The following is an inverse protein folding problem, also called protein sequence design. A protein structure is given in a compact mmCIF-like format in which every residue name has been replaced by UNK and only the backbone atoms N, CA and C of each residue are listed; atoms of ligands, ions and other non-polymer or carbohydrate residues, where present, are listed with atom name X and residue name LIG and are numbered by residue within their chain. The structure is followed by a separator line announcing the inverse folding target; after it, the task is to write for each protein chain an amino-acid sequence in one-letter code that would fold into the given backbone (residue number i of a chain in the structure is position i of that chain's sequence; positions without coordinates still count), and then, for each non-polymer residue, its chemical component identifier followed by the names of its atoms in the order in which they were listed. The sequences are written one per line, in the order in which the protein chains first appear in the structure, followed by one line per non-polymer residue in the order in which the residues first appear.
data_IF_429237612983
#
_entry.id   IF_429237612983
#
_cell.length_a   1.000
_cell.length_b   1.000
_cell.length_c   1.000
_cell.angle_alpha   90.00
_cell.angle_beta   90.00
_cell.angle_gamma   90.00
#
_symmetry.space_group_name_H-M   'P 1'
#
loop_
_entity.id
_entity.type
_entity.pdbx_description
1 polymer ?
#
# COMPACT_ATOMS: atom_id res chain seq x y z
N UNK A 1 -26.69 -14.52 -17.67
CA UNK A 1 -26.23 -13.37 -18.17
C UNK A 1 -26.26 -12.13 -17.19
N UNK A 2 -24.98 -11.85 -16.85
CA UNK A 2 -24.68 -10.90 -16.04
C UNK A 2 -24.05 -9.28 -16.56
N UNK A 3 -24.60 -8.68 -16.32
CA UNK A 3 -24.38 -7.50 -17.09
C UNK A 3 -22.86 -6.84 -16.33
N UNK A 4 -21.76 -6.36 -17.36
CA UNK A 4 -20.77 -5.68 -17.06
C UNK A 4 -20.84 -4.57 -17.23
N UNK A 5 -21.11 -3.95 -16.33
CA UNK A 5 -21.42 -2.12 -16.22
C UNK A 5 -19.84 -1.82 -16.66
N UNK A 6 -19.90 -0.39 -17.86
CA UNK A 6 -18.47 -0.38 -18.22
C UNK A 6 -18.12 0.81 -17.13
N UNK A 7 -16.75 0.74 -16.99
CA UNK A 7 -16.18 1.37 -16.08
C UNK A 7 -16.18 2.94 -16.29
N UNK A 8 -16.98 3.79 -14.79
CA UNK A 8 -17.13 5.00 -14.68
C UNK A 8 -15.01 5.84 -15.00
N UNK A 9 -15.20 5.93 -15.98
CA UNK A 9 -14.41 7.04 -16.04
C UNK A 9 -14.69 8.76 -14.92
N UNK A 10 -14.39 7.81 -13.19
CA UNK A 10 -14.41 8.70 -12.25
C UNK A 10 -13.41 10.51 -12.99
N UNK A 11 -13.65 10.90 -13.03
CA UNK A 11 -13.15 12.52 -12.96
C UNK A 11 -13.07 13.35 -11.86
N UNK A 12 -13.51 12.11 -10.65
CA UNK A 12 -13.09 12.24 -9.40
C UNK A 12 -11.39 12.30 -8.49
N UNK A 13 -10.31 12.08 -9.65
CA UNK A 13 -8.85 11.91 -9.03
C UNK A 13 -8.55 12.63 -9.70
N UNK A 14 -8.70 13.58 -11.04
CA UNK A 14 -7.87 14.14 -12.30
C UNK A 14 -7.12 15.66 -11.60
N UNK A 15 -8.03 15.97 -10.51
CA UNK A 15 -7.65 17.53 -9.55
C UNK A 15 -6.39 16.99 -8.89
N UNK A 16 -5.97 15.52 -8.21
CA UNK A 16 -4.83 16.06 -7.80
C UNK A 16 -4.03 15.44 -8.33
N UNK A 17 -3.71 14.82 -9.83
CA UNK A 17 -2.54 14.25 -10.50
C UNK A 17 -1.87 15.30 -11.17
N UNK A 18 -2.21 16.80 -11.08
CA UNK A 18 -1.67 17.96 -12.15
C UNK A 18 -0.57 17.98 -11.34
N UNK A 19 0.25 17.78 -10.00
CA UNK A 19 1.38 18.76 -9.49
C UNK A 19 1.91 17.38 -8.96
N UNK A 20 1.75 16.10 -9.34
CA UNK A 20 2.87 15.20 -8.84
C UNK A 20 4.22 15.04 -9.41
N UNK A 21 5.05 15.30 -9.45
CA UNK A 21 6.15 14.61 -10.19
C UNK A 21 6.36 13.16 -9.15
N UNK A 22 6.63 12.10 -10.23
CA UNK A 22 6.55 10.52 -9.77
C UNK A 22 8.18 10.45 -8.54
N UNK A 23 7.54 10.09 -7.19
CA UNK A 23 8.32 9.87 -5.80
C UNK A 23 9.31 8.71 -6.89
N UNK A 24 10.78 9.65 -6.56
CA UNK A 24 11.94 8.86 -6.71
C UNK A 24 12.52 8.03 -5.63
N UNK A 25 12.11 6.67 -5.92
CA UNK A 25 12.34 5.74 -4.89
C UNK A 25 13.56 5.50 -4.94
N UNK A 26 14.96 5.41 -4.06
CA UNK A 26 15.87 4.02 -4.26
C UNK A 26 15.70 2.99 -3.98
N UNK A 27 15.16 1.65 -4.71
CA UNK A 27 15.14 0.24 -4.50
C UNK A 27 16.12 -0.14 -3.93
N UNK A 28 17.04 -0.11 -3.61
CA UNK A 28 18.41 -0.17 -2.73
C UNK A 28 18.16 -0.30 -1.46
N UNK A 29 19.13 -1.53 -0.52
CA UNK A 29 19.35 -1.43 0.86
C UNK A 29 18.14 -2.52 1.72
N UNK A 30 17.99 -2.15 2.44
CA UNK A 30 16.92 -2.53 3.49
C UNK A 30 15.82 -2.24 3.89
N UNK A 31 14.52 -2.25 3.51
CA UNK A 31 13.06 -2.17 3.53
C UNK A 31 12.12 -3.24 4.52
N UNK A 32 12.11 -3.30 6.14
CA UNK A 32 11.79 -3.86 6.37
C UNK A 32 9.97 -3.84 6.39
N UNK A 33 9.30 -5.14 6.90
CA UNK A 33 7.81 -4.83 6.67
C UNK A 33 7.78 -4.61 8.17
N UNK A 34 7.01 -3.82 8.82
CA UNK A 34 6.97 -3.10 10.51
C UNK A 34 5.54 -3.85 10.82
N UNK A 35 5.26 -3.75 12.06
CA UNK A 35 4.88 -4.59 12.91
C UNK A 35 3.22 -3.37 13.06
N UNK A 36 2.24 -3.55 13.57
CA UNK A 36 1.86 -2.13 13.88
C UNK A 36 0.91 -2.25 15.81
N UNK A 37 1.50 -1.45 16.58
CA UNK A 37 1.21 -2.70 17.34
C UNK A 37 0.05 -1.29 18.28
N UNK A 38 -0.63 -2.48 19.15
CA UNK A 38 -1.73 -2.14 19.67
C UNK A 38 -1.41 -2.40 21.49
N UNK A 39 -2.50 -1.41 22.02
CA UNK A 39 -2.56 -1.33 23.42
C UNK A 39 -3.27 -2.75 24.15
N UNK A 40 -3.19 -2.81 25.51
CA UNK A 40 -4.26 -4.40 25.94
C UNK A 40 -5.67 -4.34 25.92
N UNK A 41 -5.98 -3.01 25.59
CA UNK A 41 -7.75 -3.21 24.68
C UNK A 41 -7.75 -3.52 23.42
N UNK A 42 -6.85 -3.85 22.32
CA UNK A 42 -6.52 -3.37 21.14
C UNK A 42 -7.23 -1.98 20.06
N UNK A 43 -7.09 -1.37 21.32
CA UNK A 43 -6.83 0.09 20.68
C UNK A 43 -5.87 0.30 19.77
N UNK A 44 -5.48 1.13 18.70
CA UNK A 44 -4.05 1.50 18.43
C UNK A 44 -3.04 1.65 19.32
N UNK A 45 -1.92 1.22 19.21
CA UNK A 45 -0.76 2.60 20.26
C UNK A 45 -0.08 2.69 19.30
N UNK A 46 -0.39 3.83 18.70
CA UNK A 46 0.58 4.63 17.44
C UNK A 46 2.02 5.64 18.05
N UNK A 47 1.79 6.13 19.32
CA UNK A 47 3.29 6.11 19.70
C UNK A 47 4.07 4.46 20.04
N UNK A 48 4.07 3.40 19.94
CA UNK A 48 4.60 2.39 20.39
C UNK A 48 5.19 1.84 18.96
N UNK A 49 4.31 2.20 17.69
CA UNK A 49 4.24 1.95 16.53
C UNK A 49 5.39 2.97 15.90
N UNK A 50 5.20 4.35 16.00
CA UNK A 50 5.98 5.16 15.66
C UNK A 50 7.76 5.32 16.50
N UNK A 51 7.79 4.73 17.80
CA UNK A 51 9.00 4.79 18.59
C UNK A 51 9.64 3.39 17.80
N UNK A 52 8.83 1.88 17.36
CA UNK A 52 9.44 0.82 16.31
C UNK A 52 10.37 1.31 14.98
N UNK A 53 9.68 2.40 14.43
CA UNK A 53 10.21 3.24 13.25
C UNK A 53 11.11 3.63 13.35
N UNK A 54 10.98 4.45 14.51
CA UNK A 54 12.07 5.16 14.69
C UNK A 54 13.61 4.35 14.95
N UNK A 55 13.54 3.55 15.99
CA UNK A 55 14.42 2.63 16.36
C UNK A 55 14.74 1.71 14.80
N UNK A 56 13.83 1.60 14.09
CA UNK A 56 15.00 1.00 12.68
C UNK A 56 15.38 1.99 11.78
N UNK A 57 14.91 3.24 11.88
CA UNK A 57 15.67 4.16 10.77
C UNK A 57 16.99 4.40 11.72
N UNK A 58 17.08 4.49 13.02
CA UNK A 58 18.55 4.64 13.94
C UNK A 58 19.05 3.06 13.40
N UNK A 59 19.07 2.56 12.92
CA UNK A 59 19.37 0.83 12.82
C UNK A 59 19.95 1.03 11.44
N UNK A 60 19.69 2.29 10.36
CA UNK A 60 20.11 2.64 9.02
C UNK A 60 19.10 1.82 7.88
N UNK A 61 17.83 1.70 8.34
CA UNK A 61 17.06 1.23 7.11
C UNK A 61 16.74 2.17 6.18
N UNK A 62 16.77 1.24 4.74
CA UNK A 62 16.46 2.66 3.47
C UNK A 62 15.06 2.65 3.39
N UNK A 63 14.13 2.49 4.05
CA UNK A 63 13.05 2.45 3.32
C UNK A 63 12.36 1.85 5.07
N UNK A 64 10.87 2.13 4.56
CA UNK A 64 9.79 1.21 6.04
C UNK A 64 8.71 0.93 5.08
N UNK A 65 8.17 -0.23 4.96
CA UNK A 65 6.75 -0.82 4.83
C UNK A 65 5.77 -1.04 5.80
N UNK A 66 4.55 -0.14 5.74
CA UNK A 66 3.68 0.04 6.73
C UNK A 66 2.84 -1.03 6.28
N UNK A 67 1.63 -1.64 7.11
CA UNK A 67 0.39 -2.39 6.74
C UNK A 67 0.94 -3.35 5.87
N UNK A 68 1.79 -4.12 5.95
CA UNK A 68 1.94 -5.51 5.35
C UNK A 68 1.15 -6.62 6.06
N UNK A 69 1.29 -8.01 5.49
CA UNK A 69 1.27 -9.02 6.24
C UNK A 69 1.03 -8.44 7.68
N UNK A 70 2.55 -8.71 8.27
CA UNK A 70 2.71 -8.11 9.56
C UNK A 70 2.22 -7.01 10.41
N UNK A 71 1.82 -6.13 9.43
CA UNK A 71 1.26 -4.65 9.84
C UNK A 71 -0.07 -4.67 10.14
N UNK A 72 -0.65 -5.94 10.05
CA UNK A 72 -2.19 -6.26 10.19
C UNK A 72 -3.43 -5.29 9.38
N UNK A 73 -2.88 -4.96 8.30
CA UNK A 73 -3.71 -4.58 6.87
C UNK A 73 -4.62 -5.34 7.00
N UNK A 74 -5.55 -6.34 7.27
CA UNK A 74 -6.62 -7.20 6.96
C UNK A 74 -7.49 -6.88 8.34
N UNK A 75 -6.41 -6.27 9.02
CA UNK A 75 -7.49 -7.27 10.49
C UNK A 75 -7.89 -5.61 10.56
N UNK A 76 -7.63 -4.43 10.06
CA UNK A 76 -8.01 -2.89 10.88
C UNK A 76 -8.65 -2.61 10.17
N UNK A 77 -9.48 -1.64 10.14
CA UNK A 77 -10.17 -0.79 9.61
C UNK A 77 -9.69 0.33 9.13
N UNK A 78 -10.96 1.10 8.33
CA UNK A 78 -10.11 1.73 7.04
C UNK A 78 -9.37 2.83 7.87
N UNK A 79 -10.28 3.62 8.49
CA UNK A 79 -9.76 4.56 9.31
C UNK A 79 -8.53 4.78 10.58
N UNK A 80 -8.13 3.41 10.90
CA UNK A 80 -7.25 2.82 11.70
C UNK A 80 -5.99 2.79 10.97
N UNK A 81 -5.99 2.15 9.51
CA UNK A 81 -5.06 2.31 8.57
C UNK A 81 -4.31 4.06 7.92
N UNK A 82 -5.49 4.80 7.96
CA UNK A 82 -5.21 6.21 7.91
C UNK A 82 -4.34 6.47 9.01
N UNK A 83 -4.47 6.49 10.22
CA UNK A 83 -4.32 6.68 11.64
C UNK A 83 -2.77 6.32 11.21
N UNK A 84 -2.41 5.36 11.12
CA UNK A 84 -1.01 4.61 10.91
C UNK A 84 -0.36 5.58 10.38
N UNK A 85 -0.98 5.81 9.00
CA UNK A 85 0.14 5.92 7.88
C UNK A 85 0.41 7.31 8.32
N UNK A 86 -0.28 8.35 8.52
CA UNK A 86 -0.34 9.91 9.20
C UNK A 86 0.69 9.70 10.21
N UNK A 87 0.50 8.84 11.47
CA UNK A 87 1.46 8.96 12.60
C UNK A 87 2.52 8.08 11.97
N UNK A 88 2.69 7.25 11.06
CA UNK A 88 4.30 6.97 10.70
C UNK A 88 5.00 8.20 9.31
N UNK A 89 4.28 8.87 8.96
CA UNK A 89 4.67 9.91 7.79
C UNK A 89 5.21 10.98 8.51
N UNK A 90 4.81 10.82 9.72
CA UNK A 90 4.97 12.24 10.62
C UNK A 90 6.06 11.95 11.59
N UNK A 91 6.56 10.78 11.73
CA UNK A 91 7.23 10.34 12.75
C UNK A 91 8.69 10.20 11.61
N UNK A 92 8.55 9.46 10.93
CA UNK A 92 9.57 9.48 9.74
C UNK A 92 10.34 10.79 9.18
N UNK A 93 9.53 11.95 8.96
CA UNK A 93 10.05 13.12 8.63
C UNK A 93 10.79 13.15 6.88
N UNK A 94 10.31 12.55 6.34
CA UNK A 94 11.04 12.60 5.04
C UNK A 94 12.55 11.96 5.04
N UNK A 95 13.11 11.53 6.17
CA UNK A 95 14.40 10.16 6.45
C UNK A 95 14.39 9.59 5.48
N UNK A 96 13.62 8.75 5.43
CA UNK A 96 13.58 7.22 4.40
C UNK A 96 11.84 7.14 3.76
N UNK A 97 12.06 6.37 2.60
CA UNK A 97 10.94 6.16 1.99
C UNK A 97 9.90 5.55 3.24
N UNK A 98 8.68 6.00 2.74
CA UNK A 98 7.28 4.94 3.66
C UNK A 98 6.38 4.71 2.65
N UNK A 99 6.40 3.29 2.39
CA UNK A 99 5.47 2.43 1.79
C UNK A 99 4.54 1.65 2.51
N UNK A 100 3.07 2.04 1.99
CA UNK A 100 2.03 1.05 2.33
C UNK A 100 1.56 0.30 1.69
N UNK A 101 1.10 -1.08 2.48
CA UNK A 101 0.52 -2.55 1.61
C UNK A 101 -1.11 -1.82 1.21
N UNK A 102 -1.18 -2.10 0.31
CA UNK A 102 -2.75 -2.41 -0.59
C UNK A 102 -2.86 -3.99 -0.53
N UNK A 103 -4.00 -4.23 0.18
CA UNK A 103 -4.50 -5.54 0.46
C UNK A 103 -6.02 -5.78 0.41
N UNK A 104 -6.58 -4.71 -0.28
CA UNK A 104 -8.00 -4.54 -0.69
C UNK A 104 -8.70 -5.43 -1.09
N UNK A 105 -10.23 -5.88 -1.01
CA UNK A 105 -10.69 -7.36 -1.52
C UNK A 105 -11.39 -7.00 -2.97
N UNK A 106 -11.17 -5.53 -3.22
CA UNK A 106 -11.75 -5.16 -4.65
C UNK A 106 -10.95 -3.95 -5.13
N UNK A 107 -10.86 -4.15 -6.48
CA UNK A 107 -9.80 -3.20 -7.63
C UNK A 107 -10.23 -1.64 -7.02
N UNK A 108 -11.46 -1.44 -6.92
CA UNK A 108 -11.78 -0.16 -6.61
C UNK A 108 -11.45 0.36 -4.93
N UNK A 109 -11.93 -0.69 -3.90
CA UNK A 109 -10.98 -0.40 -2.87
C UNK A 109 -9.68 0.05 -2.59
N UNK A 110 -9.21 -0.87 -3.61
CA UNK A 110 -7.76 -0.89 -3.56
C UNK A 110 -7.52 0.75 -4.58
N UNK A 111 -8.22 0.94 -5.52
CA UNK A 111 -8.04 2.37 -5.88
C UNK A 111 -8.03 3.67 -5.22
N UNK A 112 -9.45 3.60 -4.16
CA UNK A 112 -9.64 4.40 -3.04
C UNK A 112 -8.48 4.36 -2.25
N UNK A 113 -7.79 3.27 -1.55
CA UNK A 113 -7.17 3.56 -0.69
C UNK A 113 -6.02 4.29 -0.96
N UNK A 114 -5.67 3.37 -2.16
CA UNK A 114 -4.46 4.01 -2.89
C UNK A 114 -3.75 5.57 -2.88
N UNK A 115 -5.14 6.33 -3.61
CA UNK A 115 -5.30 7.54 -3.44
C UNK A 115 -5.43 8.40 -1.97
N UNK A 116 -6.11 7.72 -1.07
CA UNK A 116 -6.19 8.23 0.04
C UNK A 116 -4.59 8.26 1.47
N UNK A 117 -4.16 6.78 0.94
CA UNK A 117 -2.44 7.24 1.02
C UNK A 117 -1.47 7.90 0.45
N UNK A 118 -1.63 8.13 -0.92
CA UNK A 118 -1.25 9.34 -1.06
C UNK A 118 -1.28 10.47 -0.64
N UNK A 119 -2.59 10.98 -0.45
CA UNK A 119 -2.89 11.86 1.18
C UNK A 119 -2.11 12.17 2.25
N UNK A 120 -1.87 10.92 2.62
CA UNK A 120 -1.57 10.80 3.77
C UNK A 120 -0.10 10.71 3.85
N UNK A 121 0.10 11.35 2.52
CA UNK A 121 1.89 11.81 2.28
C UNK A 121 2.41 10.39 2.67
N UNK A 122 3.00 8.83 2.04
CA UNK A 122 3.56 8.10 1.61
C UNK A 122 4.08 8.30 0.67
N UNK A 123 5.35 7.53 0.25
CA UNK A 123 6.15 7.70 -0.49
C UNK A 123 5.92 6.41 -1.58
N UNK A 124 5.18 5.26 -1.80
CA UNK A 124 5.01 4.17 -2.63
C UNK A 124 3.75 3.13 -2.00
N UNK A 125 3.52 2.40 -2.89
CA UNK A 125 2.87 1.13 -2.50
C UNK A 125 3.67 -0.49 -3.27
N UNK A 126 3.22 -1.02 -1.75
CA UNK A 126 3.36 -2.74 -1.61
C UNK A 126 1.75 -3.11 -2.54
N UNK A 127 2.18 -3.74 -3.56
CA UNK A 127 0.17 -4.21 -3.92
C UNK A 127 0.15 -5.15 -4.13
N UNK A 128 -0.66 -6.26 -3.44
CA UNK A 128 -1.00 -7.67 -3.40
C UNK A 128 -1.61 -7.80 -4.29
N UNK A 129 -1.74 -8.98 -4.97
CA UNK A 129 -2.92 -9.50 -5.35
C UNK A 129 -4.31 -9.70 -4.97
N UNK A 130 -5.04 -9.00 -5.78
CA UNK A 130 -6.54 -8.90 -5.31
C UNK A 130 -7.04 -9.88 -4.00
N UNK A 131 -7.26 -9.58 -2.88
CA UNK A 131 -7.91 -10.73 -2.19
C UNK A 131 -9.60 -10.55 -2.75
N UNK A 132 -10.46 -11.61 -2.10
CA UNK A 132 -9.88 -13.15 -0.94
C UNK A 132 -9.35 -14.06 -2.15
N UNK A 133 -9.48 -14.25 -3.18
CA UNK A 133 -10.14 -15.26 -4.37
C UNK A 133 -8.67 -15.22 -5.28
N UNK A 134 -8.72 -16.66 -5.61
CA UNK A 134 -7.29 -16.65 -7.30
C UNK A 134 -7.74 -16.04 -7.93
N UNK A 135 -6.92 -14.99 -8.40
CA UNK A 135 -7.42 -14.65 -9.50
C UNK A 135 -6.94 -14.94 -10.93
N UNK A 136 -7.41 -15.05 -12.22
CA UNK A 136 -6.49 -15.42 -13.07
C UNK A 136 -5.19 -13.63 -13.66
N UNK A 137 -4.47 -14.20 -15.05
CA UNK A 137 -3.51 -13.46 -15.22
C UNK A 137 -4.03 -12.23 -15.40
N UNK A 138 -5.28 -12.09 -16.42
CA UNK A 138 -5.64 -10.88 -16.77
C UNK A 138 -6.72 -10.12 -15.60
N UNK A 139 -6.94 -10.67 -14.50
CA UNK A 139 -7.39 -10.51 -13.45
C UNK A 139 -6.37 -9.48 -13.08
N UNK A 140 -5.71 -10.59 -12.52
CA UNK A 140 -4.78 -9.80 -11.88
C UNK A 140 -4.00 -8.39 -12.44
N UNK A 141 -3.68 -8.43 -13.27
CA UNK A 141 -2.90 -6.97 -14.46
C UNK A 141 -4.10 -6.22 -14.12
N UNK A 142 -5.41 -6.30 -14.53
CA UNK A 142 -6.55 -5.89 -14.44
C UNK A 142 -6.36 -4.70 -12.87
N UNK A 143 -6.43 -5.57 -11.98
CA UNK A 143 -6.42 -4.96 -10.62
C UNK A 143 -4.61 -3.51 -10.58
N UNK A 144 -3.59 -4.72 -10.78
CA UNK A 144 -2.73 -3.31 -10.71
C UNK A 144 -2.83 -2.24 -11.95
N UNK A 145 -3.10 -2.74 -12.98
CA UNK A 145 -3.20 -1.18 -13.74
C UNK A 145 -3.89 -0.56 -13.61
N UNK A 146 -5.20 -0.88 -12.86
CA UNK A 146 -6.23 -0.01 -11.89
C UNK A 146 -5.75 0.36 -11.08
N UNK A 147 -4.71 0.39 -10.45
CA UNK A 147 -4.44 1.01 -9.05
C UNK A 147 -2.97 1.85 -9.71
N UNK A 148 -2.62 1.38 -10.65
CA UNK A 148 -1.71 2.42 -11.45
C UNK A 148 -1.85 3.51 -11.73
N UNK A 149 -3.15 4.06 -12.13
CA UNK A 149 -3.75 4.88 -12.75
C UNK A 149 -4.41 5.62 -11.99
N UNK A 150 -4.92 4.98 -10.59
CA UNK A 150 -5.81 5.72 -9.87
C UNK A 150 -5.01 7.35 -8.96
N UNK A 151 -3.42 6.39 -8.84
CA UNK A 151 -2.34 7.10 -7.97
C UNK A 151 -1.00 7.39 -8.97
N UNK A 152 -0.07 8.39 -8.67
CA UNK A 152 1.12 8.77 -9.06
C UNK A 152 2.32 8.11 -8.53
N UNK A 153 1.46 7.25 -6.98
CA UNK A 153 2.93 6.51 -5.99
C UNK A 153 3.48 5.37 -6.80
N UNK A 154 4.55 5.45 -7.13
CA UNK A 154 5.26 4.38 -7.67
C UNK A 154 4.98 3.19 -7.05
N UNK A 155 4.99 1.63 -7.86
CA UNK A 155 4.36 0.59 -7.07
C UNK A 155 5.80 -1.14 -6.76
N UNK A 156 5.79 -1.21 -5.91
CA UNK A 156 6.40 -2.67 -5.55
C UNK A 156 5.49 -3.70 -5.05
N UNK A 157 5.82 -4.52 -6.15
CA UNK A 157 4.85 -5.73 -6.23
C UNK A 157 4.86 -6.96 -5.01
N UNK A 158 4.32 -7.29 -4.55
CA UNK A 158 4.32 -8.23 -3.62
C UNK A 158 3.92 -9.92 -3.81
N UNK A 159 4.59 -10.21 -4.63
CA UNK A 159 4.83 -11.75 -4.93
C UNK A 159 5.22 -12.84 -3.87
N UNK A 160 3.72 -13.52 -3.43
CA UNK A 160 3.57 -14.72 -2.52
C UNK A 160 2.83 -16.05 -2.97
N UNK A 161 3.20 -16.21 -4.23
CA UNK A 161 2.29 -17.09 -4.61
C UNK A 161 2.19 -18.57 -3.85
N UNK A 162 2.94 -18.99 -2.79
CA UNK A 162 2.75 -20.02 -1.67
C UNK A 162 0.81 -19.48 -1.08
N UNK A 163 1.02 -18.23 -0.57
CA UNK A 163 0.30 -18.12 0.18
C UNK A 163 -1.07 -17.56 -0.81
N UNK A 164 -0.83 -16.71 -1.70
CA UNK A 164 -1.93 -16.18 -2.05
C UNK A 164 -2.61 -17.00 -3.35
N UNK A 165 -1.66 -18.12 -4.06
CA UNK A 165 -1.81 -18.72 -5.30
C UNK A 165 -1.76 -17.86 -6.43
N UNK A 166 -1.63 -16.93 -7.00
CA UNK A 166 -1.41 -16.50 -7.48
C UNK A 166 -0.19 -15.79 -7.82
N UNK A 167 0.82 -16.08 -8.93
CA UNK A 167 2.25 -16.28 -8.91
C UNK A 167 2.13 -14.62 -10.13
N UNK A 168 2.70 -14.17 -10.07
CA UNK A 168 3.08 -12.58 -10.48
C UNK A 168 4.48 -12.50 -11.31
N UNK A 169 4.68 -12.65 -12.02
CA UNK A 169 5.64 -13.15 -12.90
C UNK A 169 6.07 -11.77 -13.70
N UNK A 170 7.59 -11.33 -13.92
CA UNK A 170 7.97 -9.85 -14.67
C UNK A 170 7.05 -9.92 -15.93
N UNK A 171 7.13 -11.29 -16.93
CA UNK A 171 6.04 -10.93 -18.45
C UNK A 171 5.27 -10.79 -18.05
N UNK A 172 4.14 -10.40 -16.85
CA UNK A 172 2.78 -9.84 -17.19
C UNK A 172 3.42 -8.56 -17.27
N UNK A 173 4.05 -7.67 -16.93
CA UNK A 173 4.57 -6.37 -17.09
C UNK A 173 5.03 -5.99 -18.43
N UNK A 174 5.29 -7.02 -19.24
CA UNK A 174 6.10 -6.59 -20.78
C UNK A 174 5.38 -6.00 -21.91
#
# INVERSE_FOLDING_TARGET
MFWATPFLKSTKYKSIIKDSKLKNINWQGVFPAATTHFKDDYSLDLPATTQHVEAMIEAGIHGVIMLGTVGENSSLEYSEKLDVLKATVEAVDNRVPVLTGVAEYTTSLACHYAVDALKSGVDGLMVLPAMVYKSDRRETMSHYRSIARATDLPIMCYNNPVAYHVDITPDMFA
#
